data_IF_403342093583
#
_entry.id   IF_403342093583
#
_cell.length_a   1.000
_cell.length_b   1.000
_cell.length_c   1.000
_cell.angle_alpha   90.00
_cell.angle_beta   90.00
_cell.angle_gamma   90.00
#
_symmetry.space_group_name_H-M   'P 1'
#
loop_
_entity.id
_entity.type
_entity.pdbx_description
1 polymer ?
#
# COMPACT_ATOMS: atom_id res chain seq x y z
N UNK A 1 -4.04 4.13 -4.30
CA UNK A 1 -2.06 4.04 -4.77
C UNK A 1 -2.13 3.26 -6.09
N UNK A 2 -3.13 2.83 -7.13
CA UNK A 2 -3.25 2.54 -8.64
C UNK A 2 -2.97 3.46 -9.61
N UNK A 3 -3.26 4.34 -9.59
CA UNK A 3 -3.20 5.70 -10.18
C UNK A 3 -1.12 5.68 -10.41
N UNK A 4 -1.18 6.09 -9.13
CA UNK A 4 0.49 6.54 -8.73
C UNK A 4 1.46 5.55 -9.30
N UNK A 5 0.87 4.17 -8.90
CA UNK A 5 2.12 3.19 -9.56
C UNK A 5 1.84 3.05 -11.14
N UNK A 6 1.18 3.72 -11.76
CA UNK A 6 0.69 3.69 -13.62
C UNK A 6 1.43 4.79 -14.00
N UNK A 7 1.40 6.15 -13.16
CA UNK A 7 2.34 7.13 -13.82
C UNK A 7 3.77 6.86 -13.25
N UNK A 8 4.31 6.23 -12.64
CA UNK A 8 5.00 5.99 -12.14
C UNK A 8 6.31 4.97 -13.26
N UNK A 9 5.52 4.08 -13.19
CA UNK A 9 5.90 3.02 -14.69
C UNK A 9 5.68 3.49 -15.90
N UNK A 10 4.96 4.60 -16.14
CA UNK A 10 4.74 5.98 -17.40
C UNK A 10 6.68 6.43 -17.68
N UNK A 11 6.45 7.03 -16.49
CA UNK A 11 7.72 7.68 -16.08
C UNK A 11 8.83 7.09 -16.39
N UNK A 12 9.59 5.70 -15.52
CA UNK A 12 9.88 4.78 -16.13
C UNK A 12 10.62 4.36 -17.42
N UNK A 13 9.30 4.21 -17.93
CA UNK A 13 9.62 3.73 -19.71
C UNK A 13 9.82 4.94 -20.23
N UNK A 14 9.66 5.86 -20.10
CA UNK A 14 9.96 7.20 -20.94
C UNK A 14 11.39 7.35 -20.43
N UNK A 15 12.09 7.10 -19.26
CA UNK A 15 13.38 7.27 -19.11
C UNK A 15 14.01 5.91 -20.05
N UNK A 16 14.08 5.13 -19.60
CA UNK A 16 14.62 3.80 -20.60
C UNK A 16 14.31 4.36 -22.24
N UNK A 17 13.12 4.88 -22.62
CA UNK A 17 13.50 5.34 -23.65
C UNK A 17 14.42 5.85 -24.05
N UNK A 18 14.55 7.31 -23.33
CA UNK A 18 15.26 8.20 -23.28
C UNK A 18 17.01 7.28 -23.56
N UNK A 19 17.03 6.33 -22.53
CA UNK A 19 18.66 5.61 -23.00
C UNK A 19 18.68 4.96 -23.92
N UNK A 20 17.64 4.09 -24.02
CA UNK A 20 17.74 3.50 -25.68
C UNK A 20 18.26 4.49 -27.26
N UNK A 21 17.22 5.57 -26.85
CA UNK A 21 17.58 6.67 -27.75
C UNK A 21 18.79 6.94 -27.86
N UNK A 22 20.08 6.78 -27.07
CA UNK A 22 21.27 7.17 -26.61
C UNK A 22 22.29 5.81 -26.76
N UNK A 23 21.76 5.10 -27.11
CA UNK A 23 22.26 3.47 -27.07
C UNK A 23 22.63 3.11 -25.82
N UNK A 24 22.08 3.64 -24.61
CA UNK A 24 22.73 3.35 -23.19
C UNK A 24 21.55 1.92 -23.04
N UNK A 25 22.40 1.03 -21.76
CA UNK A 25 21.29 0.15 -21.01
C UNK A 25 20.30 0.11 -20.57
N UNK A 26 19.11 -0.36 -20.69
CA UNK A 26 18.00 0.00 -19.56
C UNK A 26 18.08 -0.02 -18.40
N UNK A 27 17.58 0.78 -17.62
CA UNK A 27 17.27 0.53 -15.85
C UNK A 27 16.90 -0.70 -15.18
N UNK A 28 17.51 -1.52 -14.37
CA UNK A 28 17.03 -3.07 -13.99
C UNK A 28 14.89 -2.63 -13.54
N UNK A 29 14.17 -3.40 -13.71
CA UNK A 29 12.89 -3.47 -12.94
C UNK A 29 13.36 -3.43 -11.69
N UNK A 30 14.32 -3.63 -10.91
CA UNK A 30 14.58 -3.69 -9.15
C UNK A 30 14.75 -2.17 -8.89
N UNK A 31 15.46 -1.83 -9.74
CA UNK A 31 15.88 -0.52 -8.85
C UNK A 31 14.00 0.48 -9.04
N UNK A 32 13.18 0.27 -9.95
CA UNK A 32 11.76 1.04 -9.71
C UNK A 32 11.24 0.46 -8.49
N UNK A 33 11.32 -1.04 -8.44
CA UNK A 33 10.74 -1.95 -7.23
C UNK A 33 10.99 -1.51 -5.86
N UNK A 34 12.69 -1.36 -5.94
CA UNK A 34 12.99 -0.21 -4.82
C UNK A 34 12.66 1.05 -4.28
N UNK A 35 12.78 1.72 -5.60
CA UNK A 35 11.85 3.24 -5.19
C UNK A 35 10.54 3.29 -4.84
N UNK A 36 9.52 2.33 -5.37
CA UNK A 36 8.35 2.30 -5.19
C UNK A 36 8.04 1.95 -3.82
N UNK A 37 8.98 0.68 -3.33
CA UNK A 37 9.13 0.64 -1.66
C UNK A 37 9.37 1.37 -1.13
N UNK A 38 10.29 2.70 -1.65
CA UNK A 38 11.19 3.54 -0.25
C UNK A 38 9.91 4.63 -0.07
N UNK A 39 9.39 4.99 -1.09
CA UNK A 39 7.65 5.89 -1.53
C UNK A 39 6.84 5.62 -0.24
N UNK A 40 6.32 4.37 -0.09
CA UNK A 40 5.25 3.53 0.59
C UNK A 40 5.49 4.19 1.97
N UNK A 41 4.23 4.91 2.23
CA UNK A 41 4.37 5.51 3.85
C UNK A 41 4.52 4.32 5.27
N UNK A 42 4.44 4.57 6.40
CA UNK A 42 5.38 3.89 7.58
C UNK A 42 4.22 2.45 7.65
N UNK A 43 3.03 3.00 7.92
CA UNK A 43 1.81 1.74 7.43
C UNK A 43 2.00 0.47 6.95
N UNK A 44 3.10 0.42 5.62
CA UNK A 44 3.30 -0.48 4.93
C UNK A 44 4.76 -1.00 5.36
N UNK A 45 5.34 -0.97 6.39
CA UNK A 45 6.19 -1.54 6.90
C UNK A 45 6.50 -3.29 7.27
N UNK A 46 5.61 -3.69 7.10
CA UNK A 46 5.70 -4.86 7.34
C UNK A 46 5.20 -6.17 6.14
N UNK A 47 4.46 -4.85 5.03
CA UNK A 47 4.68 -5.10 3.65
C UNK A 47 6.17 -5.45 3.03
N UNK A 48 6.19 -4.39 2.84
CA UNK A 48 8.28 -4.08 2.85
C UNK A 48 9.14 -4.98 3.14
N UNK A 49 8.29 -5.43 4.63
CA UNK A 49 9.78 -6.73 4.79
C UNK A 49 9.32 -8.02 4.11
N UNK A 50 7.92 -7.91 4.59
CA UNK A 50 7.54 -9.50 3.36
C UNK A 50 7.86 -9.76 2.10
N UNK A 51 7.42 -8.50 1.06
CA UNK A 51 8.38 -8.27 0.10
C UNK A 51 9.57 -8.47 -0.29
N UNK A 52 10.53 -8.23 0.54
CA UNK A 52 12.05 -8.42 0.37
C UNK A 52 12.00 -10.04 0.65
N UNK A 53 11.09 -10.86 1.55
CA UNK A 53 11.68 -12.45 1.60
C UNK A 53 11.05 -13.11 0.27
N UNK A 54 10.33 -12.42 -0.56
CA UNK A 54 10.04 -13.19 -1.68
C UNK A 54 10.94 -13.62 -2.72
N UNK A 55 10.97 -14.41 -3.11
CA UNK A 55 11.77 -15.19 -4.64
C UNK A 55 12.06 -14.62 -5.44
N UNK A 56 13.11 -14.14 -5.87
CA UNK A 56 13.95 -13.57 -7.16
C UNK A 56 12.61 -13.24 -8.18
N UNK A 57 12.33 -14.57 -8.76
CA UNK A 57 12.10 -15.09 -9.78
C UNK A 57 10.29 -14.06 -9.70
N UNK A 58 9.62 -13.69 -8.29
CA UNK A 58 8.40 -13.25 -7.98
C UNK A 58 8.67 -11.78 -7.80
N UNK A 59 9.42 -11.31 -8.10
CA UNK A 59 9.99 -9.60 -7.90
C UNK A 59 9.64 -8.97 -9.01
N UNK A 60 8.47 -9.30 -10.05
CA UNK A 60 7.78 -7.86 -11.07
C UNK A 60 7.37 -7.10 -10.04
N UNK A 61 7.00 -6.04 -11.26
CA UNK A 61 6.82 -5.07 -11.10
C UNK A 61 5.00 -5.30 -10.90
N UNK A 62 4.67 -5.64 -11.65
CA UNK A 62 2.92 -6.47 -11.69
C UNK A 62 2.33 -7.17 -10.98
N UNK A 63 3.34 -7.93 -9.91
CA UNK A 63 3.04 -8.31 -8.77
C UNK A 63 2.89 -7.76 -7.68
N UNK A 64 4.30 -6.84 -7.73
CA UNK A 64 4.28 -5.46 -6.61
C UNK A 64 2.72 -4.74 -6.82
N UNK A 65 2.75 -4.63 -7.96
CA UNK A 65 1.10 -3.90 -7.96
C UNK A 65 -0.02 -4.39 -7.48
N UNK A 66 -0.16 -5.71 -7.72
CA UNK A 66 -1.89 -6.27 -7.06
C UNK A 66 -1.07 -6.60 -6.11
N UNK A 67 -0.30 -6.96 -5.07
CA UNK A 67 -0.05 -7.06 -3.89
C UNK A 67 -0.45 -5.78 -2.84
N UNK A 68 -0.01 -4.64 -3.40
CA UNK A 68 -0.05 -3.30 -3.08
C UNK A 68 -1.76 -2.86 -2.82
N UNK A 69 -2.49 -3.31 -4.11
CA UNK A 69 -3.84 -3.00 -4.03
C UNK A 69 -4.42 -3.81 -3.40
N UNK A 70 -4.01 -4.92 -2.93
CA UNK A 70 -4.56 -5.81 -2.21
C UNK A 70 -4.32 -5.56 -0.57
N UNK A 71 -2.97 -5.15 -0.49
CA UNK A 71 -2.99 -4.77 0.96
C UNK A 71 -3.53 -3.31 1.49
N UNK A 72 -3.97 -2.38 0.40
CA UNK A 72 -4.34 -1.18 0.87
C UNK A 72 -6.20 -1.75 0.81
N UNK A 73 -6.70 -2.80 0.36
CA UNK A 73 -8.09 -2.80 0.56
C UNK A 73 -8.02 -3.36 1.84
N UNK A 74 -7.19 -4.38 1.93
CA UNK A 74 -7.15 -5.17 3.46
C UNK A 74 -6.93 -3.72 4.80
N UNK A 75 -6.36 -2.84 4.80
CA UNK A 75 -6.07 -1.61 5.15
C UNK A 75 -7.53 -0.90 5.95
N UNK A 76 -8.20 -0.86 4.15
CA UNK A 76 -9.22 -0.01 4.29
C UNK A 76 -10.35 -0.39 4.67
N UNK A 77 -10.24 -1.93 4.90
CA UNK A 77 -11.57 -2.57 5.38
C UNK A 77 -11.08 -2.81 7.03
N UNK A 78 -9.55 -2.55 7.52
CA UNK A 78 -9.30 -2.66 9.45
C UNK A 78 -10.16 -1.57 9.64
N UNK A 79 -9.28 -0.50 8.75
CA UNK A 79 -9.76 0.84 9.68
C UNK A 79 -11.32 0.94 9.59
N UNK A 80 -11.78 0.89 8.68
CA UNK A 80 -13.72 0.64 8.90
C UNK A 80 -14.44 -0.12 9.93
N UNK A 81 -13.66 -1.31 10.14
CA UNK A 81 -14.25 -2.01 11.10
C UNK A 81 -13.96 -1.83 12.25
N UNK A 82 -12.42 -0.82 12.60
CA UNK A 82 -12.13 -0.36 14.06
C UNK A 82 -12.94 0.76 14.40
N UNK A 83 -13.10 1.36 13.32
CA UNK A 83 -14.40 2.84 13.50
C UNK A 83 -15.75 2.33 13.75
N UNK A 84 -16.43 1.26 13.12
CA UNK A 84 -17.31 0.78 13.57
C UNK A 84 -17.61 0.50 15.08
N UNK A 85 -16.45 -0.83 15.30
CA UNK A 85 -16.23 -1.06 17.03
C UNK A 85 -16.54 -0.28 17.79
N UNK A 86 -15.36 0.83 17.43
CA UNK A 86 -15.13 2.21 18.29
C UNK A 86 -16.95 2.69 18.79
N UNK A 87 -17.84 3.44 17.53
CA UNK A 87 -19.17 4.04 17.39
C UNK A 87 -20.16 2.88 18.64
N UNK A 88 -19.95 1.62 18.38
CA UNK A 88 -20.92 1.01 18.94
C UNK A 88 -20.37 0.97 20.74
N UNK A 89 -19.03 0.82 20.73
CA UNK A 89 -18.66 0.91 22.09
C UNK A 89 -18.97 2.40 22.96
N UNK A 90 -18.87 3.58 22.14
CA UNK A 90 -19.21 4.81 22.69
C UNK A 90 -20.63 4.95 22.95
N UNK A 91 -21.63 4.14 22.15
CA UNK A 91 -22.73 3.69 22.26
C UNK A 91 -23.58 3.18 23.70
N UNK A 92 -22.72 2.21 23.79
CA UNK A 92 -22.78 1.26 24.62
C UNK A 92 -22.94 1.65 26.22
N UNK A 93 -21.65 2.67 26.00
CA UNK A 93 -21.20 3.59 27.27
C UNK A 93 -22.15 4.16 27.76
N UNK A 94 -22.87 5.50 26.34
CA UNK A 94 -24.01 6.06 26.39
C UNK A 94 -24.91 6.23 27.43
N UNK A 95 -25.43 4.37 26.87
CA UNK A 95 -26.48 4.36 27.16
C UNK A 95 -26.99 3.85 28.98
N UNK A 96 -25.38 2.96 29.03
CA UNK A 96 -25.18 2.81 30.94
C UNK A 96 -25.37 4.06 31.80
N UNK A 97 -24.74 5.17 31.15
CA UNK A 97 -25.13 6.40 31.93
C UNK A 97 -26.31 6.80 32.31
N UNK A 98 -27.14 7.20 31.02
CA UNK A 98 -28.93 6.84 31.30
C UNK A 98 -29.40 6.40 31.84
N UNK A 99 -29.30 5.24 32.36
CA UNK A 99 -30.49 4.38 33.44
C UNK A 99 -29.69 4.72 34.69
N UNK A 100 -28.53 5.22 35.01
CA UNK A 100 -28.47 5.32 36.40
C UNK A 100 -28.67 6.55 37.09
N UNK A 101 -29.25 7.53 36.18
CA UNK A 101 -30.07 8.72 37.11
C UNK A 101 -31.92 8.92 36.97
N UNK A 102 -32.27 7.72 36.18
CA UNK A 102 -33.91 7.65 36.97
C UNK A 102 -34.00 6.78 38.01
N UNK A 103 -33.93 7.23 39.18
CA UNK A 103 -34.06 7.02 40.65
C UNK A 103 -35.38 7.96 40.85
#
# INVERSE_FOLDING_TARGET
>A
MAAHLSKLKNLWNELNLGLESKQEAQLPEMLLICKILDTLPQEYRSFKSIRLLLNEGKRTIDELTTQLCTQERENKEEKLKGDAQNQEALEAKATKTKTLYKK
#
